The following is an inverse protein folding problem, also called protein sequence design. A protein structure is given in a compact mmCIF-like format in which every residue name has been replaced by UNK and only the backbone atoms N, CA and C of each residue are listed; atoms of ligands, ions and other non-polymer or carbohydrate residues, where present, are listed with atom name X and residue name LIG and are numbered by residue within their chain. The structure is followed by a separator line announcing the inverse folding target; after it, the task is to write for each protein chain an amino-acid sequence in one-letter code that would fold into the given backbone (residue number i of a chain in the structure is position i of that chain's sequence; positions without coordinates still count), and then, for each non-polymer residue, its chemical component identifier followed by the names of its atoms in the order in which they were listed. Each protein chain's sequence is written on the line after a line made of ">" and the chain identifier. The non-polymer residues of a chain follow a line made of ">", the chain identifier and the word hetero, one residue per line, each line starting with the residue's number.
data_IF_308238776504
#
_entry.id   IF_308238776504
#
_cell.length_a   1.000
_cell.length_b   1.000
_cell.length_c   1.000
_cell.angle_alpha   90.00
_cell.angle_beta   90.00
_cell.angle_gamma   90.00
#
_symmetry.space_group_name_H-M   'P 1'
#
loop_
_entity.id
_entity.type
_entity.pdbx_description
1 polymer ?
#
# COMPACT_ATOMS: atom_id res chain seq x y z
N UNK A 1 -11.33 -19.55 -12.03
CA UNK A 1 -11.33 -18.82 -12.95
C UNK A 1 -11.67 -17.77 -12.38
N UNK A 2 -12.86 -17.03 -11.53
CA UNK A 2 -12.65 -15.71 -11.25
C UNK A 2 -11.55 -15.18 -9.90
N UNK A 3 -11.00 -15.98 -9.22
CA UNK A 3 -9.77 -15.57 -7.76
C UNK A 3 -8.34 -15.74 -8.79
N UNK A 4 -8.45 -16.50 -10.09
CA UNK A 4 -6.95 -16.10 -10.88
C UNK A 4 -7.06 -15.16 -11.32
N UNK A 5 -8.15 -14.63 -12.11
CA UNK A 5 -8.60 -13.22 -12.81
C UNK A 5 -7.84 -12.40 -11.90
N UNK A 6 -8.61 -12.06 -10.64
CA UNK A 6 -8.37 -11.27 -9.72
C UNK A 6 -6.97 -10.80 -9.06
N UNK A 7 -6.28 -12.31 -9.19
CA UNK A 7 -5.00 -12.12 -8.76
C UNK A 7 -3.66 -11.77 -9.86
N UNK A 8 -4.35 -11.83 -11.29
CA UNK A 8 -3.39 -11.62 -12.82
C UNK A 8 -3.90 -10.13 -12.37
N UNK A 9 -5.12 -9.90 -12.43
CA UNK A 9 -5.05 -8.16 -12.37
C UNK A 9 -4.40 -7.11 -11.97
N UNK A 10 -4.40 -7.88 -10.41
CA UNK A 10 -3.84 -6.83 -9.13
C UNK A 10 -2.31 -6.87 -8.90
N UNK A 11 -1.82 -7.76 -9.46
CA UNK A 11 -0.36 -8.04 -10.05
C UNK A 11 0.09 -7.42 -11.43
N UNK A 12 -0.23 -6.56 -11.85
CA UNK A 12 -0.19 -6.11 -13.09
C UNK A 12 -0.15 -4.80 -12.80
N UNK A 13 -1.35 -4.63 -11.21
CA UNK A 13 -1.65 -2.94 -10.78
C UNK A 13 -0.53 -2.86 -10.10
N UNK A 14 -0.07 -4.02 -9.26
CA UNK A 14 1.37 -4.29 -8.41
C UNK A 14 2.30 -3.30 -9.22
N UNK A 15 2.67 -4.37 -10.16
CA UNK A 15 3.91 -3.98 -11.49
C UNK A 15 3.93 -3.03 -11.81
N UNK A 16 2.45 -2.14 -12.36
CA UNK A 16 2.45 -0.95 -12.74
C UNK A 16 3.23 0.24 -11.67
N UNK A 17 2.54 0.01 -10.29
CA UNK A 17 3.22 0.94 -9.12
C UNK A 17 5.07 0.86 -9.40
N UNK A 18 5.28 -0.10 -9.33
CA UNK A 18 6.70 -0.65 -9.01
C UNK A 18 7.70 -0.01 -10.01
N UNK A 19 6.95 0.34 -11.57
CA UNK A 19 7.51 0.32 -12.60
C UNK A 19 7.75 2.21 -12.36
N UNK A 20 6.41 3.01 -11.73
CA UNK A 20 6.20 4.04 -11.58
C UNK A 20 7.15 4.41 -10.32
N UNK A 21 7.23 3.66 -9.35
CA UNK A 21 8.23 3.98 -8.42
C UNK A 21 9.69 3.94 -9.02
N UNK A 22 10.24 3.02 -9.97
CA UNK A 22 11.36 3.29 -10.72
C UNK A 22 11.44 4.26 -11.69
N UNK A 23 10.60 4.86 -12.22
CA UNK A 23 10.34 5.89 -12.71
C UNK A 23 10.83 7.19 -12.16
N UNK A 24 10.06 7.15 -10.91
CA UNK A 24 9.78 7.86 -9.96
C UNK A 24 11.43 8.63 -9.70
N UNK A 25 12.01 7.37 -9.11
CA UNK A 25 13.37 6.90 -8.36
C UNK A 25 14.34 7.86 -9.78
N UNK A 26 14.37 7.46 -10.78
CA UNK A 26 15.18 8.27 -11.72
C UNK A 26 15.33 9.30 -12.11
N UNK A 27 13.94 9.32 -12.36
CA UNK A 27 13.55 10.88 -12.54
C UNK A 27 14.06 11.97 -11.48
N UNK A 28 14.20 11.42 -10.09
CA UNK A 28 14.39 12.46 -8.58
C UNK A 28 16.04 12.38 -8.83
N UNK A 29 16.44 11.30 -9.38
CA UNK A 29 18.24 11.76 -9.01
C UNK A 29 18.66 12.13 -10.79
N UNK A 30 17.90 12.30 -11.52
CA UNK A 30 18.58 12.66 -12.82
C UNK A 30 19.46 13.31 -13.12
N UNK A 31 19.16 14.01 -12.28
CA UNK A 31 19.75 15.56 -12.23
C UNK A 31 21.34 15.46 -11.25
N UNK A 32 21.31 15.13 -10.04
CA UNK A 32 22.36 14.34 -9.38
C UNK A 32 23.20 13.71 -10.10
N UNK A 33 22.55 12.39 -11.08
CA UNK A 33 23.43 11.23 -11.25
C UNK A 33 24.41 11.61 -12.24
N UNK A 34 24.40 12.76 -12.79
CA UNK A 34 25.90 12.67 -13.61
C UNK A 34 27.09 13.11 -12.48
N UNK A 35 26.69 14.19 -11.71
CA UNK A 35 28.08 14.45 -10.56
C UNK A 35 28.43 13.39 -9.95
N UNK A 36 27.29 12.55 -9.23
CA UNK A 36 27.49 11.46 -8.24
C UNK A 36 28.19 10.45 -9.27
N UNK A 37 28.09 9.46 -10.54
CA UNK A 37 28.48 9.23 -11.29
C UNK A 37 29.86 9.37 -11.40
N UNK A 38 30.40 10.20 -11.43
CA UNK A 38 31.86 10.37 -11.54
C UNK A 38 32.60 10.33 -10.42
N UNK A 39 31.73 10.58 -8.96
CA UNK A 39 32.65 10.13 -7.70
C UNK A 39 32.04 8.18 -7.28
N UNK A 40 31.24 8.13 -7.71
CA UNK A 40 30.30 6.33 -7.25
C UNK A 40 31.43 5.37 -6.92
N UNK A 41 32.50 5.48 -7.62
CA UNK A 41 33.52 4.07 -7.15
C UNK A 41 33.69 3.93 -5.70
N UNK A 42 33.35 4.98 -5.03
CA UNK A 42 33.22 4.67 -3.27
C UNK A 42 31.58 4.16 -2.82
N UNK A 43 31.60 3.68 -2.44
CA UNK A 43 30.24 2.68 -1.88
C UNK A 43 29.50 3.66 -0.75
N UNK A 44 28.23 3.65 -1.40
CA UNK A 44 27.30 4.65 -0.45
C UNK A 44 26.18 5.79 -0.66
N UNK A 45 25.10 5.16 -1.49
CA UNK A 45 24.03 6.23 -1.68
C UNK A 45 23.88 7.23 -0.45
N UNK A 46 24.70 7.98 0.06
CA UNK A 46 24.01 8.75 1.22
C UNK A 46 23.34 10.33 0.77
N UNK A 47 22.94 10.66 1.88
CA UNK A 47 22.53 11.76 2.18
C UNK A 47 23.74 12.88 1.70
N UNK A 48 24.84 12.56 2.49
CA UNK A 48 26.01 13.27 2.59
C UNK A 48 26.10 13.85 0.53
N UNK A 49 26.09 12.65 -0.51
CA UNK A 49 26.99 12.66 -1.53
C UNK A 49 25.28 13.83 -2.11
N UNK A 50 24.17 13.06 -1.99
CA UNK A 50 22.79 13.83 -2.67
C UNK A 50 23.40 15.70 -2.20
N UNK A 51 23.41 16.20 -0.86
CA UNK A 51 24.44 17.20 -0.38
C UNK A 51 25.39 17.83 -1.36
N UNK A 52 26.07 17.35 -1.47
CA UNK A 52 27.56 17.64 -2.53
C UNK A 52 27.06 17.85 -3.56
N UNK A 53 26.25 17.34 -4.08
CA UNK A 53 26.20 17.04 -5.72
C UNK A 53 25.20 18.26 -5.63
N UNK A 54 24.26 18.59 -5.03
CA UNK A 54 23.45 19.85 -5.26
C UNK A 54 24.62 21.03 -4.91
N UNK A 55 25.22 20.87 -4.07
CA UNK A 55 26.38 22.20 -3.69
C UNK A 55 27.12 22.19 -4.85
N UNK A 56 27.39 21.55 -5.70
CA UNK A 56 28.18 21.46 -7.31
C UNK A 56 28.14 21.91 -8.35
N UNK A 57 26.56 22.05 -8.26
CA UNK A 57 25.67 23.05 -9.01
C UNK A 57 26.04 24.18 -9.96
N UNK A 58 26.22 24.83 -10.44
CA UNK A 58 25.70 25.87 -11.14
C UNK A 58 24.93 26.74 -10.57
N UNK A 59 25.09 27.98 -10.47
CA UNK A 59 23.63 28.69 -9.64
C UNK A 59 22.24 28.51 -10.58
N UNK A 60 22.54 28.63 -11.85
CA UNK A 60 21.15 28.12 -12.52
C UNK A 60 20.67 26.64 -12.43
N UNK A 61 21.91 26.12 -12.89
CA UNK A 61 21.02 24.42 -13.06
C UNK A 61 20.65 24.13 -11.70
N UNK A 62 21.02 24.47 -10.36
CA UNK A 62 20.02 24.73 -8.73
C UNK A 62 19.14 25.13 -8.95
N UNK A 63 18.83 26.29 -9.26
CA UNK A 63 17.62 27.27 -9.21
C UNK A 63 16.35 26.41 -10.27
N UNK A 64 16.73 25.96 -11.44
CA UNK A 64 16.04 25.11 -12.36
C UNK A 64 15.60 23.94 -11.67
N UNK A 65 16.49 22.98 -10.88
CA UNK A 65 16.65 21.41 -10.27
C UNK A 65 15.51 21.90 -9.17
N UNK A 66 15.37 22.68 -8.04
CA UNK A 66 14.73 23.06 -6.76
C UNK A 66 13.61 23.13 -7.67
N UNK A 67 13.13 24.30 -8.45
CA UNK A 67 11.56 24.36 -9.07
C UNK A 67 11.02 23.15 -9.16
N UNK A 68 11.96 22.04 -10.38
CA UNK A 68 11.24 21.14 -10.66
C UNK A 68 11.16 19.75 -9.46
N UNK A 69 11.78 19.79 -8.41
CA UNK A 69 11.69 18.91 -7.48
C UNK A 69 10.52 19.55 -6.80
N UNK A 70 10.65 20.53 -6.36
CA UNK A 70 8.95 21.47 -5.64
C UNK A 70 7.67 21.44 -6.36
N UNK A 71 8.04 21.63 -7.99
CA UNK A 71 6.21 21.16 -8.66
C UNK A 71 6.21 19.78 -8.88
N UNK A 72 7.16 18.98 -8.23
CA UNK A 72 6.56 17.50 -8.51
C UNK A 72 5.70 17.05 -7.14
N UNK A 73 4.41 16.81 -7.24
CA UNK A 73 3.78 16.07 -6.01
C UNK A 73 3.81 15.06 -5.95
N UNK A 74 4.29 14.07 -4.73
CA UNK A 74 4.11 13.03 -5.06
C UNK A 74 2.99 12.36 -4.10
N UNK A 75 1.99 12.98 -3.68
CA UNK A 75 0.13 13.10 -3.57
C UNK A 75 -0.46 13.15 -4.44
N UNK A 76 -0.49 13.44 -6.01
CA UNK A 76 -1.56 13.59 -7.05
C UNK A 76 -1.52 12.16 -7.89
N UNK A 77 -2.37 11.28 -7.12
CA UNK A 77 -2.67 10.43 -8.64
C UNK A 77 -4.26 9.88 -7.85
N UNK A 78 -4.96 9.35 -9.28
CA UNK A 78 -6.37 9.27 -9.22
C UNK A 78 -6.19 7.71 -8.28
N UNK A 79 -4.93 7.13 -8.09
CA UNK A 79 -4.54 5.64 -7.73
C UNK A 79 -4.72 5.83 -6.00
N UNK A 80 -4.74 7.33 -5.32
CA UNK A 80 -4.76 7.29 -3.96
C UNK A 80 -6.74 7.18 -3.75
N UNK A 81 -7.01 8.00 -4.44
CA UNK A 81 -8.87 8.13 -4.32
C UNK A 81 -8.84 6.49 -4.20
N UNK A 82 -8.45 6.11 -5.54
CA UNK A 82 -9.32 4.79 -5.83
C UNK A 82 -8.70 3.59 -4.80
N UNK A 83 -7.36 3.51 -4.26
CA UNK A 83 -7.13 3.01 -3.01
C UNK A 83 -7.72 3.28 -1.50
N UNK A 84 -8.06 4.78 -1.25
CA UNK A 84 -8.92 4.90 -0.61
C UNK A 84 -10.43 4.02 -0.21
N UNK A 85 -10.95 4.60 -1.18
CA UNK A 85 -12.35 3.63 -1.55
C UNK A 85 -12.39 2.31 -1.70
N UNK A 86 -11.10 1.96 -1.69
CA UNK A 86 -10.76 0.18 -1.53
C UNK A 86 -10.97 0.09 -0.20
N UNK A 87 -9.88 0.32 0.75
CA UNK A 87 -9.75 0.08 1.81
C UNK A 87 -10.39 0.11 2.97
N UNK A 88 -11.62 1.78 2.53
CA UNK A 88 -13.14 1.42 3.44
C UNK A 88 -14.09 0.23 3.06
N UNK A 89 -14.33 0.23 1.84
CA UNK A 89 -14.73 -1.16 1.28
C UNK A 89 -14.28 -2.54 1.97
N UNK A 90 -12.62 -2.71 2.01
CA UNK A 90 -12.52 -3.95 2.54
C UNK A 90 -12.47 -4.33 4.02
N UNK A 91 -12.55 -2.59 5.11
CA UNK A 91 -12.67 -2.91 6.39
C UNK A 91 -14.05 -3.19 6.45
N UNK A 92 -14.96 -2.54 5.68
CA UNK A 92 -16.75 -2.64 6.24
C UNK A 92 -16.73 -4.10 5.95
N UNK A 93 -16.42 -4.90 4.65
CA UNK A 93 -16.76 -5.89 5.07
C UNK A 93 -15.76 -6.60 5.16
N UNK A 94 -14.95 -6.69 5.66
CA UNK A 94 -14.03 -7.32 7.14
C UNK A 94 -14.85 -7.56 8.05
N UNK A 95 -15.08 -6.10 8.52
CA UNK A 95 -16.42 -5.52 9.41
C UNK A 95 -17.43 -6.87 9.82
N UNK A 96 -18.41 -6.26 8.78
CA UNK A 96 -19.64 -7.61 8.96
C UNK A 96 -19.29 -8.94 8.81
N UNK A 97 -18.49 -9.37 8.31
CA UNK A 97 -18.04 -10.71 7.95
C UNK A 97 -17.57 -11.34 9.76
N UNK A 98 -16.91 -10.19 10.19
CA UNK A 98 -16.53 -10.87 11.22
C UNK A 98 -17.54 -11.34 12.50
N UNK A 99 -18.41 -9.95 12.17
CA UNK A 99 -20.01 -9.48 13.08
C UNK A 99 -20.59 -11.04 12.86
N UNK A 100 -20.66 -11.37 11.48
CA UNK A 100 -21.30 -12.62 10.89
C UNK A 100 -21.10 -13.64 11.65
N UNK A 101 -19.44 -13.69 11.65
CA UNK A 101 -19.30 -15.16 12.47
C UNK A 101 -19.35 -15.63 13.90
N UNK A 102 -19.17 -14.26 14.50
CA UNK A 102 -19.29 -13.41 15.87
C UNK A 102 -20.52 -14.23 16.53
N UNK A 103 -21.61 -13.79 15.40
CA UNK A 103 -23.00 -14.09 15.79
C UNK A 103 -23.53 -15.36 15.83
N UNK A 104 -23.07 -16.23 14.74
CA UNK A 104 -23.55 -17.31 14.37
C UNK A 104 -22.69 -18.27 15.89
N UNK A 105 -21.34 -17.67 16.11
CA UNK A 105 -20.48 -18.92 17.19
C UNK A 105 -21.25 -18.74 18.14
N UNK A 106 -21.85 -17.16 19.05
CA UNK A 106 -22.53 -17.05 19.97
C UNK A 106 -23.47 -17.63 19.68
N UNK A 107 -24.74 -17.71 19.28
CA UNK A 107 -25.73 -18.47 18.41
C UNK A 107 -25.55 -20.15 19.14
N UNK A 108 -24.51 -20.68 18.25
CA UNK A 108 -24.23 -22.20 18.37
C UNK A 108 -23.78 -22.35 19.79
N UNK A 109 -22.54 -21.04 20.64
CA UNK A 109 -22.30 -21.72 21.87
C UNK A 109 -23.66 -21.49 22.77
N UNK A 110 -24.63 -20.50 22.75
CA UNK A 110 -25.72 -20.28 23.82
C UNK A 110 -26.68 -21.87 23.56
N UNK A 111 -26.92 -22.33 22.34
CA UNK A 111 -27.66 -23.11 21.95
C UNK A 111 -26.72 -24.68 22.94
N UNK A 112 -25.79 -24.88 22.48
CA UNK A 112 -25.18 -25.81 23.13
C UNK A 112 -25.06 -25.96 24.47
N UNK A 113 -24.65 -24.76 25.20
CA UNK A 113 -25.03 -24.41 26.92
C UNK A 113 -26.56 -24.18 27.21
N UNK A 114 -27.32 -24.19 26.57
CA UNK A 114 -28.37 -24.10 26.85
C UNK A 114 -29.21 -26.13 26.55
N UNK A 115 -28.91 -27.01 26.13
CA UNK A 115 -29.44 -28.09 25.38
C UNK A 115 -28.45 -29.32 26.18
N UNK A 116 -28.34 -29.39 27.49
CA UNK A 116 -27.56 -30.63 28.20
C UNK A 116 -27.62 -31.88 27.55
N UNK A 117 -28.95 -32.25 27.15
CA UNK A 117 -28.98 -33.48 26.54
C UNK A 117 -29.64 -33.88 25.07
N UNK A 118 -28.10 -33.75 24.57
CA UNK A 118 -28.43 -34.04 22.91
C UNK A 118 -29.35 -34.97 22.15
N UNK A 119 -30.77 -34.62 22.27
CA UNK A 119 -31.83 -35.64 21.68
C UNK A 119 -31.41 -35.94 19.87
N UNK A 120 -31.91 -36.69 19.23
CA UNK A 120 -31.85 -36.87 17.90
C UNK A 120 -32.08 -35.23 16.89
N UNK A 121 -33.16 -34.74 17.33
CA UNK A 121 -33.61 -33.43 17.33
C UNK A 121 -32.90 -32.36 17.41
N UNK A 122 -32.00 -32.34 18.38
CA UNK A 122 -30.90 -31.37 18.54
C UNK A 122 -29.66 -31.31 17.42
N UNK A 123 -29.35 -32.77 17.46
CA UNK A 123 -28.29 -32.96 15.96
C UNK A 123 -28.41 -32.95 14.94
N UNK A 124 -30.09 -32.66 14.64
CA UNK A 124 -30.34 -31.86 13.37
C UNK A 124 -30.56 -30.84 13.37
N UNK A 125 -30.77 -30.07 14.04
CA UNK A 125 -30.26 -28.47 14.43
C UNK A 125 -29.10 -28.30 14.27
N UNK A 126 -28.22 -29.09 14.83
CA UNK A 126 -26.53 -28.31 14.95
C UNK A 126 -26.65 -28.84 13.27
N UNK A 127 -26.48 -29.54 12.73
CA UNK A 127 -26.34 -30.00 11.63
C UNK A 127 -26.57 -29.10 10.61
N UNK A 128 -28.02 -28.36 10.66
CA UNK A 128 -28.65 -27.59 10.25
C UNK A 128 -27.87 -25.77 10.54
N UNK A 129 -27.47 -25.59 11.18
CA UNK A 129 -26.69 -24.89 11.79
C UNK A 129 -24.86 -24.96 10.82
N UNK A 130 -24.57 -25.91 11.05
CA UNK A 130 -23.13 -25.86 10.36
C UNK A 130 -23.44 -26.13 8.89
N UNK A 131 -24.45 -26.52 8.70
CA UNK A 131 -24.90 -26.06 6.69
C UNK A 131 -25.01 -24.70 6.45
N UNK A 132 -25.51 -24.38 7.13
CA UNK A 132 -25.71 -22.81 6.95
C UNK A 132 -24.70 -22.06 7.11
N UNK A 133 -23.51 -22.05 7.95
CA UNK A 133 -21.94 -21.82 8.06
C UNK A 133 -21.11 -21.75 7.31
N UNK A 134 -21.35 -23.22 6.69
CA UNK A 134 -20.41 -23.88 5.74
C UNK A 134 -21.32 -22.46 4.06
N UNK A 135 -22.52 -22.83 4.05
CA UNK A 135 -23.06 -22.32 2.88
C UNK A 135 -22.55 -20.66 2.79
N UNK A 136 -22.82 -20.14 4.01
CA UNK A 136 -22.09 -18.58 4.64
C UNK A 136 -21.07 -18.41 4.00
N UNK A 137 -19.98 -19.27 4.65
CA UNK A 137 -18.55 -19.30 4.29
C UNK A 137 -18.27 -19.54 2.82
N UNK A 138 -19.46 -20.18 1.90
CA UNK A 138 -19.28 -20.68 1.18
C UNK A 138 -19.23 -19.64 -0.22
N UNK A 139 -20.38 -18.76 0.10
CA UNK A 139 -21.19 -17.76 -0.71
C UNK A 139 -20.27 -16.79 -0.95
N UNK A 140 -19.72 -16.68 1.33
CA UNK A 140 -18.61 -15.19 0.90
C UNK A 140 -17.41 -15.35 0.23
N UNK A 141 -16.93 -16.72 0.45
CA UNK A 141 -15.55 -17.75 -0.06
C UNK A 141 -14.73 -15.94 -0.97
N UNK A 142 -15.57 -15.70 -2.11
CA UNK A 142 -15.18 -15.30 -3.51
C UNK A 142 -14.73 -13.69 -2.99
N UNK A 143 -15.77 -12.92 -2.10
CA UNK A 143 -15.38 -12.03 -1.36
C UNK A 143 -14.39 -11.57 -0.30
N UNK A 144 -14.30 -12.62 0.13
CA UNK A 144 -13.17 -12.58 1.15
C UNK A 144 -12.04 -12.89 0.62
N UNK A 145 -11.96 -13.43 -0.35
CA UNK A 145 -10.58 -13.64 -1.29
C UNK A 145 -10.56 -12.50 -2.04
N UNK A 146 -11.44 -11.68 -2.28
CA UNK A 146 -11.08 -10.22 -3.05
C UNK A 146 -10.66 -9.19 -2.25
N UNK A 147 -10.99 -9.83 -0.97
CA UNK A 147 -10.85 -8.48 -0.09
C UNK A 147 -9.40 -8.47 0.56
N UNK A 148 -8.91 -9.47 0.60
CA UNK A 148 -7.61 -9.91 1.00
C UNK A 148 -6.31 -9.54 -0.41
N UNK A 149 -6.91 -9.71 -1.79
CA UNK A 149 -6.14 -9.35 -2.47
C UNK A 149 -6.06 -7.95 -2.45
N UNK A 150 -7.40 -7.12 -2.32
CA UNK A 150 -7.30 -5.62 -2.25
C UNK A 150 -6.60 -5.35 -1.16
N UNK A 151 -6.66 -5.81 0.32
CA UNK A 151 -5.58 -5.31 1.00
C UNK A 151 -4.22 -5.30 1.20
N UNK A 152 -3.53 -6.53 0.27
CA UNK A 152 -2.41 -6.79 -0.33
C UNK A 152 -1.90 -5.69 -1.29
N UNK A 153 -2.97 -5.29 -2.21
CA UNK A 153 -2.49 -4.03 -3.09
C UNK A 153 -2.26 -2.38 -2.54
N UNK A 154 -3.44 -2.47 -1.34
CA UNK A 154 -3.72 -1.40 -0.83
C UNK A 154 -2.06 -1.09 0.05
N UNK A 155 -1.45 -2.30 0.65
CA UNK A 155 -0.25 -1.95 1.76
C UNK A 155 0.89 -1.92 0.51
N UNK A 156 1.14 -2.56 -0.42
CA UNK A 156 1.92 -2.49 -1.76
C UNK A 156 2.20 -0.67 -2.11
N UNK A 157 0.86 -0.22 -2.75
CA UNK A 157 0.72 0.99 -2.74
C UNK A 157 0.64 2.25 -1.59
N UNK A 158 0.50 1.91 -0.23
CA UNK A 158 1.08 2.48 0.68
C UNK A 158 2.41 2.63 0.68
N UNK A 159 2.97 1.56 1.04
CA UNK A 159 4.46 1.67 0.71
C UNK A 159 5.62 2.41 -0.30
N UNK A 160 4.47 2.03 -1.35
CA UNK A 160 5.20 2.91 -2.77
C UNK A 160 5.16 4.38 -2.68
N UNK A 161 3.73 4.61 -2.17
CA UNK A 161 3.63 6.09 -1.71
C UNK A 161 4.79 6.96 -0.87
N UNK A 162 4.58 5.89 0.28
CA UNK A 162 5.96 6.37 1.04
C UNK A 162 7.35 6.21 1.17
N UNK A 163 7.80 5.46 0.41
CA UNK A 163 9.02 6.02 -0.51
C UNK A 163 9.29 6.44 -1.28
N UNK A 164 8.13 6.98 -2.31
CA UNK A 164 7.89 8.04 -3.00
C UNK A 164 8.54 9.51 -2.60
N UNK A 165 7.45 9.41 -1.23
CA UNK A 165 7.32 10.75 -0.22
C UNK A 165 8.57 10.79 0.49
N UNK A 166 9.38 9.77 1.27
CA UNK A 166 10.71 9.72 2.20
C UNK A 166 11.42 10.36 0.97
N UNK A 167 11.42 9.94 -0.16
CA UNK A 167 12.68 9.99 -1.22
C UNK A 167 12.11 11.72 -1.75
N UNK A 168 11.18 12.40 -1.73
CA UNK A 168 10.80 13.50 -2.37
C UNK A 168 11.59 14.27 -0.90
N UNK A 169 11.17 14.11 -0.25
CA UNK A 169 11.35 15.09 1.45
C UNK A 169 12.85 15.30 1.17
N UNK A 170 13.37 14.09 1.06
CA UNK A 170 14.98 13.91 1.53
C UNK A 170 15.58 14.85 0.39
N UNK A 171 15.34 15.14 -0.44
CA UNK A 171 15.32 15.53 -1.60
C UNK A 171 15.63 17.41 -1.64
N UNK A 172 14.14 17.81 -1.39
CA UNK A 172 13.59 19.19 -0.99
C UNK A 172 14.76 19.26 0.42
N UNK A 173 14.86 18.84 1.63
CA UNK A 173 15.54 19.04 2.62
C UNK A 173 16.72 19.61 2.37
N UNK A 174 17.68 18.63 1.36
CA UNK A 174 18.50 18.74 0.99
C UNK A 174 19.21 20.26 0.00
N UNK A 175 17.85 20.39 -0.68
CA UNK A 175 18.17 21.64 -1.60
C UNK A 175 17.59 22.71 -0.76
N UNK A 176 16.80 22.71 0.46
CA UNK A 176 16.74 23.84 1.07
C UNK A 176 17.85 24.40 2.31
N UNK A 177 18.62 23.30 2.54
CA UNK A 177 19.80 23.53 3.11
C UNK A 177 20.71 24.00 2.40
N UNK A 178 20.81 23.62 1.43
CA UNK A 178 22.27 24.07 0.26
C UNK A 178 21.54 25.73 -0.24
N UNK A 179 20.63 26.06 -0.04
CA UNK A 179 19.64 27.34 -0.55
C UNK A 179 20.59 28.37 0.83
N UNK A 180 20.36 27.98 1.99
CA UNK A 180 20.23 28.78 3.39
C UNK A 180 21.97 29.12 3.07
N UNK A 181 22.59 27.91 2.82
CA UNK A 181 24.07 28.25 2.98
C UNK A 181 24.64 29.30 1.59
N UNK A 182 24.01 29.54 0.61
CA UNK A 182 24.07 29.79 -0.49
C UNK A 182 23.88 31.73 -0.52
N UNK A 183 23.21 31.56 0.56
CA UNK A 183 22.43 33.41 0.86
C UNK A 183 23.16 33.62 2.02
N UNK A 184 24.07 33.04 2.92
CA UNK A 184 24.95 33.15 3.43
C UNK A 184 26.23 34.08 3.06
#
# INVERSE_FOLDING_TARGET
>A
MAATFFIFLFGLLALLEWIDLLLFKKNIYKPVKKIIIRKLLSKYETTEMLYRAYKEMSKDEFKITKLKIKSKDPDSSFIQQLTDLASKLVVTVGLAFMVSITTISTGLLNYLNGNKDLSQENKDAIDGILKTFTQVIQNNQLIYQFSLILAGYAINHFMTVSLKKKMHKMHLTIIEEVAEENES
#
